data_IF_578586304847
#
_entry.id   IF_578586304847
#
_cell.length_a   1.000
_cell.length_b   1.000
_cell.length_c   1.000
_cell.angle_alpha   90.00
_cell.angle_beta   90.00
_cell.angle_gamma   90.00
#
_symmetry.space_group_name_H-M   'P 1'
#
loop_
_entity.id
_entity.type
_entity.pdbx_description
1 polymer ?
#
# COMPACT_ATOMS: atom_id res chain seq x y z
N UNK A 1 11.05 7.15 20.30
CA UNK A 1 10.70 7.79 20.81
C UNK A 1 11.67 8.89 21.19
N UNK A 2 13.14 8.82 20.86
CA UNK A 2 13.84 9.88 20.97
C UNK A 2 13.76 10.65 19.87
N UNK A 3 13.94 10.15 19.24
CA UNK A 3 14.05 10.89 17.55
C UNK A 3 12.22 11.80 17.23
N UNK A 4 11.68 11.71 18.04
CA UNK A 4 10.33 12.45 18.05
C UNK A 4 10.41 13.83 18.55
N UNK A 5 11.24 13.43 19.94
CA UNK A 5 11.82 14.32 20.61
C UNK A 5 12.64 15.57 20.40
N UNK A 6 13.69 15.36 19.38
CA UNK A 6 14.35 15.88 18.62
C UNK A 6 13.89 16.43 17.42
N UNK A 7 12.70 16.50 16.88
CA UNK A 7 12.12 16.78 16.20
C UNK A 7 12.15 15.95 14.29
N UNK A 8 12.70 14.89 14.51
CA UNK A 8 12.08 13.82 13.73
C UNK A 8 10.77 13.64 13.24
N UNK A 9 10.58 14.02 12.32
CA UNK A 9 8.74 13.25 11.45
C UNK A 9 9.09 11.68 11.14
N UNK A 10 8.87 10.95 12.17
CA UNK A 10 8.57 9.72 11.79
C UNK A 10 7.33 9.26 10.75
N UNK A 11 7.42 8.95 9.86
CA UNK A 11 6.10 8.96 8.68
C UNK A 11 5.85 7.70 8.46
N UNK A 12 4.55 6.73 8.43
CA UNK A 12 4.74 5.47 8.12
C UNK A 12 4.34 5.38 6.82
N UNK A 13 4.04 4.35 6.14
CA UNK A 13 4.26 4.22 4.19
C UNK A 13 4.01 2.34 4.04
N UNK A 14 2.88 2.46 4.19
CA UNK A 14 2.47 1.15 3.86
C UNK A 14 1.50 0.46 2.62
N UNK A 15 1.58 -0.33 2.37
CA UNK A 15 0.50 -1.31 1.37
C UNK A 15 -0.91 -1.42 2.28
N UNK A 16 -1.14 -1.18 3.27
CA UNK A 16 -1.98 -1.53 3.88
C UNK A 16 -3.20 -0.12 3.86
N UNK A 17 -4.53 0.01 3.98
CA UNK A 17 -5.36 0.79 3.86
C UNK A 17 -5.09 2.23 5.48
N UNK A 18 -5.38 3.48 5.02
CA UNK A 18 -5.25 3.98 6.08
C UNK A 18 -5.88 4.25 7.34
N UNK A 19 -6.79 3.24 7.49
CA UNK A 19 -7.44 2.64 8.99
C UNK A 19 -6.51 1.80 9.28
N UNK A 20 -6.26 0.66 8.95
CA UNK A 20 -5.42 -0.71 9.45
C UNK A 20 -3.66 0.10 9.76
N UNK A 21 -3.36 1.38 8.63
CA UNK A 21 -1.55 1.82 9.38
C UNK A 21 -1.88 2.45 10.33
N UNK A 22 -2.71 3.61 10.44
CA UNK A 22 -3.52 4.34 11.69
C UNK A 22 -2.86 3.43 12.83
N UNK A 23 -3.25 2.27 13.31
CA UNK A 23 -3.72 1.85 14.86
C UNK A 23 -1.67 1.75 14.62
N UNK A 24 -1.15 1.32 13.80
CA UNK A 24 0.27 1.22 13.58
C UNK A 24 1.20 2.63 13.85
N UNK A 25 0.91 3.32 13.55
CA UNK A 25 1.09 4.87 13.64
C UNK A 25 0.97 5.20 15.31
N UNK A 26 -0.04 5.29 15.89
CA UNK A 26 -0.40 5.64 17.12
C UNK A 26 0.37 4.72 18.31
N UNK A 27 0.90 3.10 17.57
CA UNK A 27 1.29 2.71 18.66
C UNK A 27 3.03 2.98 18.72
N UNK A 28 3.53 3.16 17.78
CA UNK A 28 4.81 3.81 17.90
C UNK A 28 5.19 5.26 18.19
N UNK A 29 4.22 5.84 18.16
CA UNK A 29 4.23 7.38 18.56
C UNK A 29 4.71 8.13 16.99
N UNK A 30 4.01 7.56 15.68
CA UNK A 30 4.85 8.21 14.38
C UNK A 30 4.01 9.29 14.40
N UNK A 31 4.63 10.48 13.70
CA UNK A 31 4.26 11.34 13.11
C UNK A 31 2.29 10.97 12.84
N UNK A 32 1.75 12.15 13.09
CA UNK A 32 0.15 11.81 12.37
C UNK A 32 -0.09 12.13 11.02
N UNK A 33 1.17 12.11 10.34
CA UNK A 33 1.27 12.26 8.22
C UNK A 33 1.18 10.29 7.84
N UNK A 34 0.18 9.94 7.43
CA UNK A 34 1.16 8.47 6.68
C UNK A 34 0.57 8.60 5.35
N UNK A 35 1.42 7.71 4.85
CA UNK A 35 1.47 6.86 3.37
C UNK A 35 0.67 5.74 2.95
N UNK A 36 -0.49 5.29 2.51
CA UNK A 36 -1.25 4.59 2.95
C UNK A 36 -1.42 3.81 0.98
N UNK A 37 -2.03 2.51 1.15
CA UNK A 37 -2.37 1.89 -0.06
C UNK A 37 -1.19 1.55 -1.15
N UNK A 38 -0.26 1.37 -0.83
CA UNK A 38 1.31 1.67 -1.50
C UNK A 38 1.52 2.32 -1.99
N UNK A 39 1.11 4.14 -1.49
CA UNK A 39 1.34 5.20 -2.15
C UNK A 39 -0.12 5.88 -2.77
N UNK A 40 -0.69 5.21 -2.71
CA UNK A 40 -1.71 6.14 -3.67
C UNK A 40 -2.87 7.06 -3.04
N UNK A 41 -2.35 6.92 -1.29
CA UNK A 41 -3.10 7.92 0.14
C UNK A 41 -1.74 8.70 0.34
N UNK A 42 -1.69 9.81 0.70
CA UNK A 42 -1.06 10.40 1.75
C UNK A 42 -1.36 11.53 2.41
N UNK A 43 -1.75 11.24 4.03
CA UNK A 43 -2.85 11.75 4.96
C UNK A 43 -2.10 12.71 5.81
N UNK A 44 -2.28 13.94 6.26
CA UNK A 44 -2.14 14.45 7.32
C UNK A 44 -3.03 14.37 8.34
N UNK A 45 -3.24 14.05 9.71
CA UNK A 45 -4.48 13.93 10.53
C UNK A 45 -4.44 14.87 11.65
N UNK A 46 -3.44 15.35 11.70
CA UNK A 46 -3.20 17.02 11.99
C UNK A 46 -4.04 17.94 11.68
N UNK A 47 -3.43 17.79 10.80
CA UNK A 47 -4.51 19.36 9.59
C UNK A 47 -5.85 18.60 9.41
N UNK A 48 -6.16 17.23 9.34
CA UNK A 48 -7.27 16.79 8.48
C UNK A 48 -7.23 17.03 7.22
N UNK A 49 -5.58 16.60 6.39
CA UNK A 49 -5.85 17.19 5.41
C UNK A 49 -4.79 16.00 4.18
N UNK A 50 -5.96 15.61 3.10
CA UNK A 50 -5.21 14.84 2.12
C UNK A 50 -4.26 15.49 1.24
N UNK A 51 -2.96 14.88 1.37
CA UNK A 51 -1.50 15.94 0.59
C UNK A 51 -1.43 15.23 -0.48
N UNK A 52 -1.86 13.81 -0.95
CA UNK A 52 -1.86 13.05 -2.05
C UNK A 52 -2.71 12.16 -2.51
N UNK A 53 -3.28 12.43 -3.04
CA UNK A 53 -4.16 11.07 -3.43
C UNK A 53 -4.54 10.76 -5.10
N UNK A 54 -4.04 9.51 -5.33
CA UNK A 54 -4.55 8.75 -6.82
C UNK A 54 -5.52 7.95 -6.34
N UNK A 55 -6.53 8.45 -6.79
CA UNK A 55 -7.72 7.34 -7.02
C UNK A 55 -7.59 6.14 -8.53
N UNK A 56 -8.30 5.13 -8.59
CA UNK A 56 -8.99 4.16 -9.40
C UNK A 56 -10.34 5.15 -10.22
N UNK A 57 -9.86 5.85 -11.59
CA UNK A 57 -11.17 6.16 -12.33
C UNK A 57 -12.83 5.17 -11.91
N UNK A 58 -13.86 6.08 -12.01
CA UNK A 58 -15.17 5.04 -11.62
C UNK A 58 -15.54 4.61 -12.50
N UNK A 59 -15.82 4.58 -13.92
CA UNK A 59 -15.71 4.10 -15.46
C UNK A 59 -14.50 2.51 -14.77
N UNK A 60 -13.54 2.68 -14.45
CA UNK A 60 -12.85 1.49 -14.72
C UNK A 60 -13.30 0.48 -14.01
N UNK A 61 -13.49 1.05 -12.22
CA UNK A 61 -13.48 0.51 -11.07
C UNK A 61 -15.03 -0.24 -11.23
N UNK A 62 -16.03 0.19 -11.33
CA UNK A 62 -17.12 -0.14 -11.84
C UNK A 62 -17.16 -1.18 -13.20
N UNK A 63 -16.25 -1.37 -14.33
CA UNK A 63 -15.71 -2.51 -14.97
C UNK A 63 -15.62 -3.53 -14.04
N UNK A 64 -13.93 -3.37 -13.20
CA UNK A 64 -13.75 -4.63 -12.00
C UNK A 64 -14.66 -5.23 -11.08
N UNK A 65 -15.66 -3.88 -10.85
CA UNK A 65 -16.80 -4.37 -9.83
C UNK A 65 -17.87 -5.66 -10.65
N UNK A 66 -17.93 -4.66 -11.77
CA UNK A 66 -19.05 -5.65 -12.93
C UNK A 66 -18.56 -7.26 -12.94
N UNK A 67 -16.73 -7.04 -13.26
CA UNK A 67 -16.15 -8.83 -13.74
C UNK A 67 -16.12 -9.44 -12.11
N UNK A 68 -15.86 -8.68 -11.41
CA UNK A 68 -15.68 -9.87 -10.30
C UNK A 68 -17.38 -10.22 -9.63
N UNK A 69 -18.66 -9.24 -9.92
CA UNK A 69 -19.86 -10.04 -9.49
C UNK A 69 -20.09 -11.33 -10.63
N UNK A 70 -20.02 -11.11 -12.04
CA UNK A 70 -20.07 -12.11 -12.79
C UNK A 70 -19.25 -13.48 -12.88
N UNK A 71 -17.81 -13.34 -11.87
CA UNK A 71 -17.53 -14.61 -12.13
C UNK A 71 -17.55 -15.11 -10.18
N UNK A 72 -18.07 -14.12 -9.26
CA UNK A 72 -18.33 -14.35 -7.68
C UNK A 72 -17.18 -14.12 -7.18
N UNK A 73 -16.54 -13.12 -7.39
CA UNK A 73 -15.11 -12.96 -6.55
C UNK A 73 -15.76 -11.93 -4.87
N UNK A 74 -14.88 -11.95 -4.37
CA UNK A 74 -14.65 -10.89 -3.13
C UNK A 74 -14.10 -9.59 -3.67
N UNK A 75 -14.58 -8.83 -3.71
CA UNK A 75 -13.97 -7.26 -4.00
C UNK A 75 -14.43 -6.38 -2.47
N UNK A 76 -12.93 -5.85 -2.31
CA UNK A 76 -12.58 -4.81 -0.98
C UNK A 76 -12.27 -3.39 -1.85
N UNK A 77 -12.95 -2.40 -1.12
CA UNK A 77 -12.30 -1.21 -1.38
C UNK A 77 -12.09 -0.43 -0.30
N UNK A 78 -11.06 0.49 -0.74
CA UNK A 78 -10.32 1.41 0.33
C UNK A 78 -10.62 2.93 -0.07
N UNK A 79 -11.11 3.91 0.31
CA UNK A 79 -11.16 5.16 -0.01
C UNK A 79 -11.36 5.63 1.44
N UNK A 80 -10.43 6.73 1.80
CA UNK A 80 -10.37 7.88 2.64
C UNK A 80 -9.95 6.87 3.83
N UNK A 81 -10.98 7.13 5.44
CA UNK A 81 -10.60 5.92 6.69
C UNK A 81 -11.27 4.89 6.21
N UNK A 82 -12.25 4.74 5.07
CA UNK A 82 -13.11 3.17 5.19
C UNK A 82 -13.01 2.40 4.31
N UNK A 83 -13.18 1.49 4.73
CA UNK A 83 -13.16 -0.26 3.99
C UNK A 83 -14.73 -0.80 3.99
N UNK A 84 -14.79 -1.17 2.82
CA UNK A 84 -15.88 -2.11 2.50
C UNK A 84 -15.45 -3.63 1.61
N UNK A 85 -16.41 -4.42 1.96
CA UNK A 85 -16.22 -5.64 1.25
C UNK A 85 -17.54 -5.73 1.03
N UNK A 86 -17.67 -7.20 0.03
CA UNK A 86 -18.74 -7.61 -0.58
C UNK A 86 -19.01 -9.22 0.30
N UNK A 87 -18.11 -9.74 0.82
CA UNK A 87 -17.93 -10.88 1.78
C UNK A 87 -17.23 -10.71 2.59
N UNK A 88 -16.96 -11.53 4.11
CA UNK A 88 -15.95 -11.83 4.70
C UNK A 88 -14.80 -11.86 3.89
N UNK A 89 -13.51 -11.58 3.66
CA UNK A 89 -12.55 -12.24 3.14
C UNK A 89 -11.34 -13.22 4.29
N UNK A 90 -11.86 -13.14 5.31
CA UNK A 90 -10.96 -13.67 6.75
C UNK A 90 -11.80 -13.74 7.60
N UNK A 91 -11.81 -14.56 8.38
CA UNK A 91 -12.35 -15.28 9.77
C UNK A 91 -12.19 -14.26 11.05
N UNK A 92 -11.12 -13.46 10.95
CA UNK A 92 -10.92 -12.41 11.94
C UNK A 92 -11.25 -11.10 11.20
N UNK A 93 -11.19 -10.50 9.95
CA UNK A 93 -11.87 -9.27 9.79
C UNK A 93 -13.31 -9.52 9.51
N UNK A 94 -13.54 -8.29 10.77
CA UNK A 94 -15.09 -8.17 10.35
C UNK A 94 -15.53 -6.66 9.51
N UNK A 95 -15.51 -6.67 7.92
CA UNK A 95 -15.30 -5.80 7.60
C UNK A 95 -17.47 -5.40 7.55
N UNK A 96 -17.54 -4.08 6.96
CA UNK A 96 -18.79 -3.89 7.07
C UNK A 96 -19.32 -4.90 5.64
N UNK A 97 -19.83 -6.33 5.75
CA UNK A 97 -20.23 -6.91 4.77
C UNK A 97 -21.52 -6.86 4.21
N UNK A 98 -21.40 -6.03 2.58
CA UNK A 98 -22.00 -5.12 1.93
C UNK A 98 -22.57 -6.30 0.32
N UNK A 99 -23.36 -5.55 -0.20
CA UNK A 99 -23.45 -6.12 -1.49
C UNK A 99 -22.70 -5.60 -2.57
N UNK A 100 -22.65 -5.82 -3.75
CA UNK A 100 -21.84 -5.47 -5.32
C UNK A 100 -22.72 -3.66 -5.66
N UNK A 101 -24.09 -4.19 -4.88
CA UNK A 101 -24.60 -2.66 -5.34
C UNK A 101 -24.55 -1.22 -4.53
N UNK A 102 -23.68 -1.80 -3.38
CA UNK A 102 -22.89 -0.71 -2.51
C UNK A 102 -21.93 -0.16 -3.11
N UNK A 103 -21.12 -1.62 -3.28
CA UNK A 103 -19.24 -1.45 -3.98
C UNK A 103 -19.41 -0.15 -5.11
N UNK A 104 -20.67 -0.49 -6.05
CA UNK A 104 -20.78 0.67 -7.33
C UNK A 104 -21.49 1.94 -7.05
N UNK A 105 -22.22 2.11 -5.97
CA UNK A 105 -22.43 3.29 -4.84
C UNK A 105 -21.09 4.23 -4.91
N UNK A 106 -20.36 3.21 -3.93
CA UNK A 106 -19.19 4.14 -3.25
C UNK A 106 -18.15 3.90 -4.58
N UNK A 107 -17.99 3.56 -6.13
CA UNK A 107 -17.07 3.56 -6.57
C UNK A 107 -17.59 4.93 -7.59
N UNK A 108 -18.97 5.22 -7.51
CA UNK A 108 -19.10 6.83 -8.27
C UNK A 108 -18.97 7.65 -7.46
N UNK A 109 -19.23 7.87 -5.67
CA UNK A 109 -19.55 8.96 -5.26
C UNK A 109 -17.83 8.91 -4.23
N UNK A 110 -16.90 8.04 -3.99
CA UNK A 110 -15.90 8.29 -3.13
C UNK A 110 -14.78 8.33 -4.24
N UNK A 111 -13.86 8.53 -3.75
CA UNK A 111 -12.38 8.39 -4.03
C UNK A 111 -11.52 7.48 -3.76
N UNK A 112 -12.04 6.24 -4.49
CA UNK A 112 -11.52 4.70 -4.28
C UNK A 112 -9.61 4.54 -4.72
N UNK A 113 -8.52 4.34 -3.88
CA UNK A 113 -7.57 4.21 -4.05
C UNK A 113 -6.82 3.04 -4.36
N UNK A 114 -7.63 1.64 -4.12
CA UNK A 114 -7.18 0.56 -4.07
C UNK A 114 -8.42 -0.36 -4.49
N UNK A 115 -8.86 -1.36 -4.89
CA UNK A 115 -9.61 -2.21 -5.62
C UNK A 115 -8.73 -3.85 -5.17
N UNK A 116 -8.99 -4.38 -4.12
CA UNK A 116 -8.81 -5.57 -3.83
C UNK A 116 -9.90 -6.82 -4.09
N UNK A 117 -9.13 -7.53 -5.00
CA UNK A 117 -10.27 -8.54 -5.88
C UNK A 117 -9.19 -10.02 -5.43
N UNK A 118 -10.13 -10.47 -4.46
CA UNK A 118 -9.68 -12.14 -4.21
C UNK A 118 -10.86 -13.44 -3.69
N UNK A 119 -10.00 -14.23 -4.13
CA UNK A 119 -10.73 -16.00 -4.36
C UNK A 119 -10.25 -17.04 -3.40
N UNK A 120 -10.65 -17.82 -3.46
CA UNK A 120 -10.18 -19.28 -3.11
C UNK A 120 -9.40 -19.94 -4.34
N UNK A 121 -9.88 -19.65 -5.79
CA UNK A 121 -9.65 -20.80 -6.72
C UNK A 121 -7.86 -19.59 -7.07
N UNK A 122 -7.54 -20.54 -7.14
CA UNK A 122 -6.17 -19.59 -8.20
C UNK A 122 -6.37 -19.69 -9.43
N UNK A 123 -6.95 -20.79 -10.24
CA UNK A 123 -7.02 -20.29 -11.69
C UNK A 123 -7.79 -19.12 -11.96
N UNK A 124 -9.09 -18.98 -11.36
CA UNK A 124 -9.84 -17.94 -11.38
C UNK A 124 -9.18 -16.54 -11.20
N UNK A 125 -8.09 -16.53 -10.23
CA UNK A 125 -7.57 -15.23 -10.05
C UNK A 125 -6.46 -15.23 -10.85
N UNK A 126 -5.68 -15.94 -11.68
CA UNK A 126 -4.89 -15.97 -12.74
C UNK A 126 -5.95 -15.46 -14.08
N UNK A 127 -7.22 -15.63 -14.74
CA UNK A 127 -7.58 -14.99 -15.38
C UNK A 127 -8.17 -13.69 -15.09
N UNK A 128 -8.06 -13.69 -13.72
CA UNK A 128 -8.61 -12.06 -13.44
C UNK A 128 -7.29 -10.93 -13.56
N UNK A 129 -6.25 -11.36 -13.09
CA UNK A 129 -4.88 -11.05 -13.46
C UNK A 129 -4.72 -10.76 -14.81
N UNK A 130 -4.96 -11.42 -15.72
CA UNK A 130 -4.41 -11.45 -17.21
C UNK A 130 -5.57 -10.48 -17.44
N UNK A 131 -6.84 -10.54 -16.98
CA UNK A 131 -8.24 -9.53 -17.18
C UNK A 131 -7.41 -8.11 -16.94
N UNK A 132 -7.17 -7.67 -16.18
CA UNK A 132 -6.78 -6.31 -15.90
C UNK A 132 -5.89 -5.80 -16.71
N UNK A 133 -4.66 -7.02 -16.75
CA UNK A 133 -3.50 -6.43 -17.57
C UNK A 133 -3.75 -6.13 -19.26
N UNK A 134 -4.82 -6.96 -19.13
CA UNK A 134 -5.05 -7.01 -21.02
C UNK A 134 -6.33 -5.52 -21.31
N UNK A 135 -7.34 -5.76 -20.39
CA UNK A 135 -8.38 -4.60 -20.93
C UNK A 135 -7.82 -3.34 -20.19
N UNK A 136 -6.98 -2.62 -19.59
CA UNK A 136 -6.99 -1.60 -18.92
C UNK A 136 -5.53 -1.07 -18.52
N UNK A 137 -5.39 -0.11 -19.33
CA UNK A 137 -4.72 0.95 -19.77
C UNK A 137 -4.88 1.94 -18.54
N UNK A 138 -3.60 1.69 -18.15
CA UNK A 138 -3.27 3.17 -16.54
C UNK A 138 -3.64 2.29 -15.19
N UNK A 139 -3.83 0.81 -15.21
CA UNK A 139 -4.04 0.39 -13.56
C UNK A 139 -2.75 -1.18 -13.80
N UNK A 140 -2.14 -0.96 -12.66
CA UNK A 140 -1.39 -2.16 -12.22
C UNK A 140 -1.77 -2.57 -11.10
N UNK A 141 -1.14 -3.77 -11.01
CA UNK A 141 -1.30 -4.58 -9.95
C UNK A 141 -0.24 -4.31 -8.38
N UNK A 142 -0.06 -3.51 -7.78
CA UNK A 142 0.47 -2.74 -6.94
C UNK A 142 0.93 -4.04 -6.01
N UNK A 143 0.25 -5.28 -6.02
CA UNK A 143 0.44 -6.13 -4.87
C UNK A 143 -0.33 -7.26 -5.69
N UNK A 144 0.50 -8.54 -4.91
CA UNK A 144 -0.42 -9.81 -5.02
C UNK A 144 0.15 -11.16 -4.62
N UNK A 145 -0.78 -12.27 -4.44
CA UNK A 145 -0.15 -13.17 -4.06
C UNK A 145 0.99 -13.77 -4.58
N UNK A 146 1.83 -13.98 -3.63
CA UNK A 146 3.35 -15.18 -4.13
C UNK A 146 3.35 -15.75 -4.55
N UNK A 147 2.09 -16.71 -4.73
CA UNK A 147 2.33 -17.56 -6.00
C UNK A 147 2.54 -17.62 -7.09
N UNK A 148 1.63 -15.86 -7.79
CA UNK A 148 1.82 -16.11 -8.93
C UNK A 148 2.89 -15.51 -9.45
N UNK A 149 3.89 -15.02 -8.64
CA UNK A 149 5.28 -15.30 -8.89
C UNK A 149 6.50 -16.19 -8.78
N UNK A 150 6.19 -17.33 -7.96
CA UNK A 150 6.29 -18.75 -7.68
C UNK A 150 5.34 -19.46 -7.51
N UNK A 151 4.81 -20.20 -8.81
CA UNK A 151 3.71 -20.68 -8.50
C UNK A 151 3.95 -22.16 -7.89
N UNK A 152 5.50 -22.81 -7.27
CA UNK A 152 5.66 -23.77 -6.00
C UNK A 152 5.10 -23.73 -4.99
N UNK A 153 5.32 -22.21 -4.26
CA UNK A 153 4.52 -22.39 -3.08
C UNK A 153 3.04 -23.46 -2.68
N UNK A 154 3.42 -23.40 -1.91
CA UNK A 154 2.30 -24.47 -1.17
C UNK A 154 0.59 -23.82 -1.51
N UNK A 155 -0.57 -23.94 -1.50
CA UNK A 155 -1.69 -23.58 -1.43
C UNK A 155 -2.21 -22.18 -0.55
N UNK A 156 -2.67 -21.70 -0.66
CA UNK A 156 -3.21 -20.31 0.41
C UNK A 156 -4.44 -20.61 0.25
N UNK A 157 -4.73 -20.09 1.59
CA UNK A 157 -6.49 -20.33 1.87
C UNK A 157 -7.03 -19.15 0.36
N UNK A 158 -6.64 -18.43 -0.01
CA UNK A 158 -6.97 -17.44 -0.78
C UNK A 158 -5.62 -16.99 -1.10
N UNK A 159 -6.34 -16.15 -2.49
CA UNK A 159 -5.62 -15.47 -3.54
C UNK A 159 -5.86 -13.88 -3.95
N UNK A 160 -5.25 -12.89 -4.24
CA UNK A 160 -5.79 -11.99 -4.03
C UNK A 160 -4.58 -10.91 -5.36
N UNK A 161 -5.34 -10.00 -6.16
CA UNK A 161 -5.03 -9.19 -7.39
C UNK A 161 -5.31 -7.55 -6.27
N UNK A 162 -4.28 -6.62 -5.88
CA UNK A 162 -4.19 -5.68 -5.09
C UNK A 162 -3.96 -4.42 -6.43
N UNK A 163 -5.56 -3.78 -7.09
CA UNK A 163 -5.15 -3.17 -8.09
C UNK A 163 -5.26 -1.66 -7.67
N UNK A 164 -4.71 -0.87 -8.42
CA UNK A 164 -4.39 0.84 -8.37
C UNK A 164 -4.31 0.99 -9.38
N UNK A 165 -4.09 2.46 -9.65
CA UNK A 165 -3.90 2.89 -10.64
C UNK A 165 -1.99 3.32 -10.93
N UNK A 166 -1.38 2.86 -12.24
CA UNK A 166 -0.17 2.42 -12.46
C UNK A 166 0.65 4.01 -12.19
N UNK A 167 -0.16 5.05 -11.84
CA UNK A 167 0.44 5.76 -11.36
C UNK A 167 1.02 6.11 -9.53
N UNK A 168 0.29 4.97 -8.91
CA UNK A 168 0.76 4.46 -8.03
C UNK A 168 1.66 4.59 -7.36
N UNK A 169 2.84 5.26 -6.82
CA UNK A 169 4.26 4.36 -6.40
C UNK A 169 3.78 5.35 -4.84
N UNK A 170 4.86 4.37 -3.99
CA UNK A 170 5.23 4.96 -2.80
C UNK A 170 6.22 5.88 -3.10
N UNK A 171 7.09 6.21 -3.70
CA UNK A 171 7.82 7.36 -4.42
C UNK A 171 7.69 8.52 -4.32
N UNK A 172 6.30 8.63 -5.36
CA UNK A 172 5.51 9.65 -5.75
C UNK A 172 4.90 10.26 -4.38
N UNK A 173 4.09 9.71 -3.48
CA UNK A 173 4.14 9.55 -2.59
C UNK A 173 4.73 10.88 -1.00
N UNK A 174 5.81 9.57 -1.07
CA UNK A 174 7.19 10.31 -0.53
C UNK A 174 7.14 11.94 -1.14
N UNK A 175 7.49 11.75 -2.18
CA UNK A 175 7.38 12.83 -2.72
C UNK A 175 6.43 14.15 -2.15
N UNK A 176 5.71 14.06 -2.94
CA UNK A 176 4.26 14.79 -2.36
C UNK A 176 4.38 15.71 -0.81
N UNK A 177 4.70 14.24 0.00
CA UNK A 177 4.75 14.20 1.19
C UNK A 177 5.97 16.13 1.65
N UNK A 178 7.14 15.17 1.19
CA UNK A 178 8.07 16.24 1.14
C UNK A 178 8.22 17.32 0.54
N UNK A 179 7.93 17.77 -0.63
CA UNK A 179 7.07 19.23 -1.01
C UNK A 179 5.74 20.11 0.26
N UNK A 180 5.15 19.10 0.77
CA UNK A 180 4.16 19.47 1.43
C UNK A 180 4.89 20.15 3.36
N UNK A 181 5.63 19.28 3.27
CA UNK A 181 6.45 19.75 4.89
C UNK A 181 7.44 20.70 4.53
N UNK A 182 8.34 21.01 3.02
CA UNK A 182 9.03 21.55 2.71
C UNK A 182 10.42 21.16 2.66
N UNK A 183 10.42 19.20 2.96
CA UNK A 183 11.83 19.17 2.83
C UNK A 183 12.50 18.57 1.90
N UNK A 184 13.66 19.01 1.54
CA UNK A 184 15.23 18.56 0.62
C UNK A 184 15.57 16.76 1.01
N UNK A 185 15.63 16.33 -0.39
CA UNK A 185 15.80 14.66 -0.58
C UNK A 185 16.99 14.41 0.38
N UNK A 186 17.88 15.72 0.76
CA UNK A 186 19.05 15.28 1.80
C UNK A 186 18.52 14.94 3.50
N UNK A 187 17.25 15.88 3.72
CA UNK A 187 16.87 15.89 4.85
C UNK A 187 15.93 14.91 5.35
N UNK A 188 16.01 13.58 4.11
CA UNK A 188 15.21 12.41 4.77
C UNK A 188 15.67 11.06 4.52
N UNK A 189 15.19 10.04 5.01
CA UNK A 189 15.24 8.81 4.59
C UNK A 189 14.12 8.04 4.83
N UNK A 190 14.84 6.94 3.90
CA UNK A 190 13.74 6.00 3.41
C UNK A 190 14.35 4.58 3.96
N UNK A 191 13.43 3.97 4.84
CA UNK A 191 13.73 2.49 5.40
C UNK A 191 12.49 1.37 4.68
N UNK A 192 12.92 0.52 4.13
CA UNK A 192 12.75 -0.20 3.09
C UNK A 192 12.61 -1.92 3.03
N UNK A 193 12.37 -3.28 2.41
CA UNK A 193 12.48 -4.33 2.06
C UNK A 193 11.80 -4.75 1.12
N UNK A 194 10.73 -4.11 0.57
CA UNK A 194 10.09 -5.02 -0.49
C UNK A 194 10.16 -3.93 -2.14
N UNK A 195 9.96 -4.88 -2.65
CA UNK A 195 9.72 -4.02 -4.16
C UNK A 195 9.24 -2.74 -4.59
N UNK A 196 8.37 -2.44 -3.87
CA UNK A 196 7.26 -1.27 -3.45
C UNK A 196 8.12 -0.29 -3.06
N UNK A 197 9.08 -0.37 -2.08
CA UNK A 197 9.94 0.51 -1.47
C UNK A 197 10.92 0.83 -2.60
N UNK A 198 11.72 0.31 -3.74
CA UNK A 198 12.36 1.04 -4.38
C UNK A 198 12.08 2.06 -5.34
N UNK A 199 10.89 2.20 -5.23
CA UNK A 199 10.40 3.60 -5.68
C UNK A 199 10.44 4.96 -4.65
N UNK A 200 10.64 4.67 -3.39
CA UNK A 200 11.30 5.90 -2.59
C UNK A 200 12.40 5.79 -2.16
N UNK A 201 13.52 4.78 -1.98
CA UNK A 201 14.97 4.83 -2.30
C UNK A 201 15.29 5.69 -3.10
N UNK A 202 14.55 6.00 -4.41
CA UNK A 202 15.00 7.06 -5.49
C UNK A 202 14.65 8.60 -5.32
N UNK A 203 13.98 8.70 -4.22
CA UNK A 203 13.78 10.03 -3.50
C UNK A 203 14.87 10.51 -2.46
N UNK A 204 15.62 9.97 -2.00
CA UNK A 204 17.01 10.35 -1.71
C UNK A 204 18.10 9.58 -1.58
N UNK A 205 19.23 10.69 -1.64
CA UNK A 205 20.58 9.77 -1.15
C UNK A 205 20.61 8.99 -0.01
N UNK A 206 19.47 9.25 0.98
CA UNK A 206 19.85 8.47 2.28
C UNK A 206 18.87 7.39 2.30
N UNK A 207 18.57 6.50 1.55
CA UNK A 207 17.71 5.38 1.42
C UNK A 207 18.73 4.08 1.77
N UNK A 208 17.71 3.07 2.87
CA UNK A 208 18.28 2.27 3.92
C UNK A 208 17.50 1.01 3.26
N UNK A 209 17.82 -0.52 2.85
CA UNK A 209 17.21 -1.36 2.85
C UNK A 209 17.31 -2.46 4.33
N UNK A 210 16.50 -2.88 4.35
CA UNK A 210 16.53 -3.99 5.38
C UNK A 210 17.12 -5.07 5.50
N UNK A 211 18.46 -5.98 6.56
CA UNK A 211 18.76 -7.02 6.50
C UNK A 211 18.19 -8.39 5.35
N UNK A 212 16.46 -8.23 5.91
CA UNK A 212 16.13 -9.32 5.60
C UNK A 212 15.24 -9.04 3.89
N UNK A 213 15.27 -8.04 3.07
CA UNK A 213 15.14 -7.85 2.05
C UNK A 213 15.80 -8.80 0.69
N UNK A 214 14.91 -9.15 -0.20
CA UNK A 214 16.34 -9.73 -0.80
C UNK A 214 17.42 -9.06 -2.17
N UNK A 215 18.40 -9.38 -1.84
CA UNK A 215 19.74 -8.82 -2.87
C UNK A 215 18.91 -7.89 -3.51
N UNK A 216 18.66 -8.24 -4.75
CA UNK A 216 18.19 -7.56 -5.73
C UNK A 216 17.46 -5.57 -4.91
N UNK A 217 16.93 -5.70 -3.73
CA UNK A 217 16.53 -4.58 -3.67
C UNK A 217 17.40 -3.92 -2.35
N UNK A 218 18.48 -4.99 -1.71
CA UNK A 218 19.58 -4.28 -1.21
C UNK A 218 20.48 -3.52 -1.73
N UNK A 219 20.63 -3.65 -3.33
CA UNK A 219 21.45 -3.11 -4.09
C UNK A 219 20.71 -2.08 -4.88
N UNK A 220 20.01 -1.49 -4.48
CA UNK A 220 19.04 -0.14 -4.81
C UNK A 220 18.58 0.85 -3.92
N UNK A 221 19.32 0.68 -3.04
CA UNK A 221 19.21 1.31 -1.43
C UNK A 221 20.90 1.59 -1.52
N UNK A 222 21.15 2.75 -0.69
CA UNK A 222 22.55 3.58 -0.53
C UNK A 222 22.98 3.02 0.78
N UNK A 223 22.56 2.34 1.68
CA UNK A 223 22.49 1.36 2.95
C UNK A 223 21.88 0.16 3.14
N UNK A 224 22.57 -0.68 3.92
CA UNK A 224 21.90 -1.70 4.28
C UNK A 224 22.05 -1.78 5.87
N UNK A 225 20.79 -2.01 6.53
CA UNK A 225 21.17 -2.39 8.11
C UNK A 225 20.54 -3.81 7.90
N UNK A 226 20.31 -3.65 9.92
CA UNK A 226 19.92 -5.25 9.85
C UNK A 226 18.78 -5.85 9.67
N UNK A 227 18.09 -7.33 10.15
CA UNK A 227 16.90 -7.36 9.73
C UNK A 227 15.78 -6.29 10.33
N UNK A 228 14.65 -7.20 10.16
CA UNK A 228 13.64 -7.00 11.20
C UNK A 228 13.33 -7.37 12.42
N UNK A 229 14.12 -9.23 12.42
CA UNK A 229 14.15 -9.24 14.07
C UNK A 229 15.64 -9.06 14.37
N UNK A 230 16.22 -8.10 13.68
CA UNK A 230 17.17 -7.56 14.47
C UNK A 230 17.20 -5.68 15.48
N UNK A 231 16.23 -5.52 14.82
CA UNK A 231 15.94 -4.04 14.99
C UNK A 231 16.48 -3.24 14.11
N UNK A 232 16.42 -3.77 13.21
CA UNK A 232 17.21 -3.20 11.87
C UNK A 232 16.54 -1.38 11.82
N UNK A 233 15.57 -1.03 11.49
CA UNK A 233 14.64 0.30 11.39
C UNK A 233 15.15 0.98 13.13
N UNK A 234 15.37 0.72 14.29
CA UNK A 234 15.65 1.41 15.37
C UNK A 234 17.20 1.29 15.24
N UNK A 235 18.03 0.29 15.19
CA UNK A 235 19.46 0.91 14.84
C UNK A 235 20.02 1.81 14.01
N UNK A 236 19.02 2.05 12.79
CA UNK A 236 19.31 3.06 11.89
C UNK A 236 18.62 4.68 12.68
N UNK A 237 17.44 4.60 13.19
CA UNK A 237 17.26 5.80 13.63
C UNK A 237 18.28 5.90 15.10
N UNK A 238 18.98 5.34 16.21
CA UNK A 238 19.90 5.22 16.98
C UNK A 238 21.49 6.18 16.64
N UNK A 239 21.56 5.95 15.18
CA UNK A 239 22.53 6.62 14.29
C UNK A 239 22.12 8.16 14.03
N UNK A 240 20.93 8.72 14.39
CA UNK A 240 21.19 9.97 13.93
C UNK A 240 21.28 10.66 15.17
N UNK A 241 21.29 9.97 16.57
CA UNK A 241 21.64 10.94 17.45
C UNK A 241 22.97 10.78 18.24
#
# INVERSE_FOLDING_TARGET
>A
ANCVKNGVKIILTSGRSRREAMDFQMAIGASPCIISSNGASAYDAECNREIYNERIEPDVLLGLIDYARRNGHTVKLNYGDSLIMNKAAYDDEKPLETSYDVLEHVAREEQVVQCVVNDTDFEKMKIFREYVKNEYNGLDIANESKRFKNPDLKPSKRYYCDVASDKVSKGHAVKAVCEYFGFTADEIITIGDGENDVSMFKQTPNSVAMGNALPMIKEKASFVTTSNDEDGVAKVLERLY
#
